data_IF_993010296051
#
_entry.id   IF_993010296051
#
_cell.length_a   1.000
_cell.length_b   1.000
_cell.length_c   1.000
_cell.angle_alpha   90.00
_cell.angle_beta   90.00
_cell.angle_gamma   90.00
#
_symmetry.space_group_name_H-M   'P 1'
#
loop_
_entity.id
_entity.type
_entity.pdbx_description
1 polymer ?
#
# COMPACT_ATOMS: atom_id res chain seq x y z
N UNK A 1 -18.30 -13.63 -6.90
CA UNK A 1 -19.06 -13.34 -5.68
C UNK A 1 -20.75 -13.84 -6.34
N UNK A 2 -21.28 -14.53 -6.83
CA UNK A 2 -22.74 -14.32 -7.13
C UNK A 2 -23.68 -14.34 -6.33
N UNK A 3 -24.49 -13.09 -5.69
CA UNK A 3 -25.11 -13.03 -4.15
C UNK A 3 -26.05 -14.52 -4.48
N UNK A 4 -25.73 -15.30 -3.33
CA UNK A 4 -26.43 -16.70 -2.94
C UNK A 4 -27.33 -16.22 -2.52
N UNK A 5 -27.74 -15.17 -2.11
CA UNK A 5 -29.87 -14.65 -1.74
C UNK A 5 -29.61 -13.01 -2.30
N UNK A 6 -30.85 -12.85 -3.09
CA UNK A 6 -31.45 -11.44 -3.93
C UNK A 6 -31.08 -10.48 -2.98
N UNK A 7 -31.62 -10.74 -1.54
CA UNK A 7 -32.43 -9.40 -0.42
C UNK A 7 -31.48 -9.19 0.43
N UNK A 8 -30.47 -10.05 0.48
CA UNK A 8 -29.03 -9.72 1.74
C UNK A 8 -27.79 -10.08 1.84
N UNK A 9 -26.69 -9.49 2.22
CA UNK A 9 -25.51 -9.39 1.94
C UNK A 9 -25.33 -10.46 3.27
N UNK A 10 -24.36 -11.53 3.07
CA UNK A 10 -24.18 -12.71 4.51
C UNK A 10 -23.18 -12.18 5.10
N UNK A 11 -22.44 -11.07 4.54
CA UNK A 11 -21.32 -10.74 5.14
C UNK A 11 -21.89 -9.56 6.38
N UNK A 12 -21.93 -10.28 7.54
CA UNK A 12 -21.73 -8.88 8.76
C UNK A 12 -21.10 -8.02 9.01
N UNK A 13 -19.54 -8.13 7.92
CA UNK A 13 -18.92 -6.95 8.60
C UNK A 13 -18.71 -6.20 7.41
N UNK A 14 -19.88 -6.37 6.38
CA UNK A 14 -19.22 -5.62 4.82
C UNK A 14 -18.68 -4.04 5.24
N UNK A 15 -17.48 -4.23 4.44
CA UNK A 15 -16.70 -2.64 4.58
C UNK A 15 -16.08 -2.37 6.15
N UNK A 16 -16.64 -3.17 7.22
CA UNK A 16 -15.89 -2.74 8.38
C UNK A 16 -14.74 -3.44 8.51
N UNK A 17 -13.62 -2.70 9.36
CA UNK A 17 -12.76 -2.99 10.38
C UNK A 17 -12.48 -4.41 10.63
N UNK A 18 -13.96 -5.19 10.75
CA UNK A 18 -13.76 -6.30 10.97
C UNK A 18 -13.99 -7.37 10.05
N UNK A 19 -14.16 -6.89 8.49
CA UNK A 19 -14.44 -7.57 7.57
C UNK A 19 -12.79 -8.50 7.62
N UNK A 20 -12.17 -8.93 8.25
CA UNK A 20 -10.87 -9.44 8.53
C UNK A 20 -10.93 -11.08 8.03
N UNK A 21 -9.70 -11.82 7.97
CA UNK A 21 -9.56 -13.56 7.89
C UNK A 21 -10.16 -14.11 8.39
N UNK A 22 -10.36 -13.62 9.70
CA UNK A 22 -10.99 -14.40 11.12
C UNK A 22 -12.30 -14.88 10.51
N UNK A 23 -13.12 -13.64 9.70
CA UNK A 23 -14.61 -14.11 9.10
C UNK A 23 -14.74 -15.13 8.31
N UNK A 24 -13.33 -15.67 7.75
CA UNK A 24 -13.52 -16.77 6.66
C UNK A 24 -13.19 -17.61 7.36
N UNK A 25 -12.55 -17.61 8.81
CA UNK A 25 -12.13 -18.48 9.78
C UNK A 25 -11.01 -18.91 9.53
N UNK A 26 -10.40 -18.29 8.97
CA UNK A 26 -9.01 -18.24 8.39
C UNK A 26 -7.74 -17.31 9.88
N UNK A 27 -6.95 -18.27 10.48
CA UNK A 27 -5.88 -17.50 11.77
C UNK A 27 -4.83 -17.84 11.41
N UNK A 28 -4.97 -16.44 10.71
CA UNK A 28 -3.56 -15.05 10.32
C UNK A 28 -2.34 -15.28 10.66
N UNK A 29 -2.19 -16.07 12.56
CA UNK A 29 -1.21 -16.89 13.02
C UNK A 29 -0.54 -17.41 12.07
N UNK A 30 -1.20 -18.54 12.34
CA UNK A 30 -0.94 -19.84 11.40
C UNK A 30 -1.07 -19.78 9.97
N UNK A 31 -1.23 -18.99 9.24
CA UNK A 31 -1.29 -18.84 7.68
C UNK A 31 0.10 -18.50 7.14
N UNK A 32 0.35 -19.54 6.83
CA UNK A 32 2.18 -19.72 6.13
C UNK A 32 1.58 -19.67 4.28
N UNK A 33 3.02 -19.39 3.75
CA UNK A 33 2.98 -18.76 2.16
C UNK A 33 2.76 -20.39 1.75
N UNK A 34 1.77 -20.52 0.94
CA UNK A 34 1.59 -22.11 0.02
C UNK A 34 0.80 -23.08 0.92
N UNK A 35 0.24 -22.62 2.12
CA UNK A 35 -0.43 -23.49 2.86
C UNK A 35 -2.10 -23.51 2.13
N UNK A 36 -2.69 -24.69 2.04
CA UNK A 36 -3.91 -24.53 1.56
C UNK A 36 -4.94 -24.76 2.68
N UNK A 37 -5.79 -23.60 2.59
CA UNK A 37 -7.07 -23.57 3.40
C UNK A 37 -8.35 -23.35 2.81
N UNK A 38 -9.47 -24.10 3.79
CA UNK A 38 -10.60 -24.31 3.19
C UNK A 38 -11.24 -23.13 2.28
N UNK A 39 -10.73 -21.61 2.68
CA UNK A 39 -11.18 -20.48 1.35
C UNK A 39 -10.74 -21.05 0.22
N UNK A 40 -8.79 -21.26 -0.10
CA UNK A 40 -8.33 -21.38 -1.45
C UNK A 40 -8.53 -22.73 -2.10
N UNK A 41 -9.29 -24.33 -1.24
CA UNK A 41 -9.78 -24.60 -1.65
C UNK A 41 -11.38 -24.73 -2.89
N UNK A 42 -11.70 -23.39 -1.80
CA UNK A 42 -13.63 -23.18 -2.60
C UNK A 42 -13.19 -22.01 -3.64
N UNK A 43 -12.32 -21.56 -3.42
CA UNK A 43 -11.99 -20.15 -4.47
C UNK A 43 -11.64 -21.23 -6.00
N UNK A 44 -10.83 -22.42 -5.76
CA UNK A 44 -10.49 -22.94 -6.89
C UNK A 44 -11.86 -23.80 -7.35
N UNK A 45 -12.57 -24.66 -6.62
CA UNK A 45 -13.92 -25.17 -7.30
C UNK A 45 -14.66 -24.20 -7.65
N UNK A 46 -14.83 -23.11 -7.46
CA UNK A 46 -15.76 -22.07 -8.53
C UNK A 46 -14.83 -20.88 -9.70
N UNK A 47 -13.68 -20.91 -9.98
CA UNK A 47 -12.76 -20.39 -10.40
C UNK A 47 -12.22 -21.60 -11.57
N UNK A 48 -12.59 -22.18 -11.46
CA UNK A 48 -12.17 -24.04 -12.51
C UNK A 48 -13.34 -23.46 -13.70
N UNK A 49 -14.51 -24.21 -12.65
CA UNK A 49 -15.56 -24.12 -13.55
C UNK A 49 -16.17 -22.58 -14.40
N UNK A 50 -15.89 -21.92 -13.92
CA UNK A 50 -16.26 -20.22 -13.90
C UNK A 50 -15.31 -20.44 -14.93
N UNK A 51 -14.12 -20.63 -14.72
CA UNK A 51 -13.07 -20.20 -16.36
C UNK A 51 -13.47 -21.26 -17.71
N UNK A 52 -13.58 -22.73 -17.02
CA UNK A 52 -14.52 -23.45 -18.04
C UNK A 52 -15.40 -22.75 -19.19
N UNK A 53 -16.50 -22.34 -18.28
CA UNK A 53 -17.75 -21.65 -19.15
C UNK A 53 -17.32 -20.16 -19.87
N UNK A 54 -16.60 -19.59 -19.28
CA UNK A 54 -15.95 -18.20 -20.18
C UNK A 54 -15.27 -18.65 -21.39
N UNK A 55 -14.28 -19.94 -21.31
CA UNK A 55 -13.61 -20.43 -22.27
C UNK A 55 -14.63 -20.77 -23.67
N UNK A 56 -15.60 -21.13 -23.03
CA UNK A 56 -16.18 -21.92 -24.19
C UNK A 56 -17.31 -21.19 -24.42
N UNK A 57 -18.24 -20.06 -23.83
CA UNK A 57 -18.58 -18.86 -24.22
C UNK A 57 -18.01 -17.92 -25.33
N UNK A 58 -16.84 -17.97 -24.96
CA UNK A 58 -16.47 -16.41 -25.63
C UNK A 58 -15.25 -17.21 -26.89
N UNK A 59 -15.22 -18.58 -26.93
CA UNK A 59 -13.61 -19.53 -27.93
C UNK A 59 -14.90 -20.29 -28.87
N UNK A 60 -15.77 -20.98 -27.98
CA UNK A 60 -16.65 -21.95 -28.79
C UNK A 60 -15.62 -23.29 -28.09
N UNK A 61 -14.63 -24.06 -26.96
CA UNK A 61 -13.80 -24.58 -27.34
C UNK A 61 -14.11 -25.03 -25.39
N UNK A 62 -14.38 -26.56 -25.77
CA UNK A 62 -14.88 -27.15 -24.43
C UNK A 62 -13.26 -27.55 -23.64
N UNK A 63 -12.68 -27.10 -22.95
CA UNK A 63 -11.61 -27.10 -22.69
C UNK A 63 -11.39 -27.18 -20.83
N UNK A 64 -11.08 -28.27 -20.52
CA UNK A 64 -10.82 -28.44 -18.66
C UNK A 64 -9.52 -27.61 -18.37
N UNK A 65 -9.88 -26.74 -17.32
CA UNK A 65 -9.34 -25.90 -16.58
C UNK A 65 -8.52 -26.78 -15.49
N UNK A 66 -7.24 -26.26 -15.28
CA UNK A 66 -7.31 -26.74 -14.30
C UNK A 66 -5.42 -26.00 -13.68
N UNK A 67 -6.47 -25.11 -12.41
CA UNK A 67 -5.59 -24.57 -11.87
C UNK A 67 -4.25 -25.00 -10.79
N UNK A 68 -3.63 -24.91 -10.66
CA UNK A 68 -2.84 -25.13 -9.45
C UNK A 68 -2.89 -24.58 -8.12
N UNK A 69 -3.56 -25.88 -7.53
CA UNK A 69 -3.69 -25.07 -5.62
C UNK A 69 -3.04 -24.13 -5.12
N UNK A 70 -0.93 -24.33 -5.04
CA UNK A 70 -0.28 -23.09 -5.21
C UNK A 70 -0.52 -21.74 -5.58
N UNK A 71 -0.99 -21.48 -6.45
CA UNK A 71 -1.08 -20.36 -7.34
C UNK A 71 -2.30 -19.35 -6.35
N UNK A 72 -2.94 -20.09 -5.95
CA UNK A 72 -4.51 -19.59 -4.95
C UNK A 72 -4.11 -19.54 -3.88
N UNK A 73 -3.22 -20.14 -3.37
CA UNK A 73 -2.56 -20.61 -1.79
C UNK A 73 -1.96 -18.99 -1.83
N UNK A 74 -0.82 -19.14 -2.64
CA UNK A 74 0.02 -18.09 -2.80
C UNK A 74 -0.74 -16.24 -2.25
N UNK A 75 -1.15 -16.02 -3.19
CA UNK A 75 -2.31 -15.21 -3.97
C UNK A 75 -3.31 -15.05 -2.52
N UNK A 76 -3.85 -15.47 -1.52
CA UNK A 76 -4.72 -16.05 -0.57
C UNK A 76 -3.64 -15.59 0.96
N UNK A 77 -2.50 -16.26 0.86
CA UNK A 77 -1.58 -15.63 1.77
C UNK A 77 -0.68 -14.02 1.56
N UNK A 78 -0.56 -13.62 0.40
CA UNK A 78 -0.66 -12.32 -0.41
C UNK A 78 -1.14 -11.17 0.09
N UNK A 79 -2.72 -11.47 -0.35
CA UNK A 79 -3.74 -10.70 0.20
C UNK A 79 -3.99 -10.40 1.61
N UNK A 80 -4.40 -11.40 2.01
CA UNK A 80 -4.57 -11.43 3.16
C UNK A 80 -3.76 -11.36 4.77
N UNK A 81 -2.40 -11.56 4.34
CA UNK A 81 -1.65 -11.55 5.49
C UNK A 81 -0.21 -10.69 5.16
N UNK A 82 0.21 -10.75 4.02
CA UNK A 82 1.62 -10.22 4.25
C UNK A 82 1.55 -9.89 2.21
N UNK A 83 1.14 -8.29 2.15
CA UNK A 83 1.87 -7.72 0.72
C UNK A 83 3.12 -7.98 0.25
N UNK A 84 4.03 -7.77 1.41
CA UNK A 84 5.59 -8.34 0.92
C UNK A 84 5.96 -9.68 1.22
N UNK A 85 4.86 -10.60 0.02
CA UNK A 85 5.11 -11.70 -0.46
C UNK A 85 6.41 -12.52 -1.28
N UNK A 86 6.71 -13.40 -1.26
CA UNK A 86 7.43 -14.05 -2.78
C UNK A 86 7.16 -13.76 -4.04
N UNK A 87 5.41 -14.44 -4.01
CA UNK A 87 4.97 -14.03 -5.01
C UNK A 87 5.21 -12.62 -5.67
N UNK A 88 4.99 -11.44 -4.89
CA UNK A 88 4.95 -10.03 -5.59
C UNK A 88 6.95 -9.50 -5.99
N UNK A 89 7.82 -10.77 -4.46
CA UNK A 89 9.03 -10.41 -5.72
C UNK A 89 9.36 -10.96 -6.63
N UNK A 90 8.62 -11.84 -6.92
CA UNK A 90 9.06 -13.10 -7.95
C UNK A 90 8.78 -12.52 -9.26
N UNK A 91 7.21 -11.36 -9.25
CA UNK A 91 6.62 -10.70 -10.13
C UNK A 91 7.20 -9.03 -10.64
N UNK A 92 8.19 -8.91 -9.96
CA UNK A 92 8.44 -7.27 -10.07
C UNK A 92 10.41 -7.61 -10.45
N UNK A 93 10.77 -6.36 -10.16
CA UNK A 93 12.21 -6.31 -10.25
C UNK A 93 12.39 -5.68 -8.56
N UNK A 94 13.93 -5.42 -8.84
CA UNK A 94 14.44 -5.40 -7.23
C UNK A 94 13.96 -4.02 -6.71
N UNK A 95 13.56 -3.10 -7.28
CA UNK A 95 13.76 -1.72 -7.14
C UNK A 95 11.66 -1.37 -6.41
N UNK A 96 11.16 -2.09 -7.21
CA UNK A 96 9.96 -2.33 -7.26
C UNK A 96 9.42 -3.46 -6.14
N UNK A 97 10.20 -4.39 -5.86
CA UNK A 97 9.54 -5.07 -4.64
C UNK A 97 10.17 -4.47 -3.30
N UNK A 98 11.13 -3.49 -3.57
CA UNK A 98 11.45 -2.55 -2.05
C UNK A 98 10.32 -1.62 -2.21
N UNK A 99 9.49 -1.43 -2.97
CA UNK A 99 8.56 -0.30 -2.52
C UNK A 99 7.70 -1.04 -1.33
N UNK A 100 7.79 -2.61 -1.57
CA UNK A 100 6.23 -3.46 -0.59
C UNK A 100 7.01 -3.38 0.88
N UNK A 101 8.24 -3.23 1.07
CA UNK A 101 8.70 -3.62 2.46
C UNK A 101 8.24 -3.14 3.72
N UNK A 102 7.32 -1.80 3.21
CA UNK A 102 6.90 -1.37 4.31
C UNK A 102 5.29 -1.50 4.84
N UNK A 103 4.76 -2.78 4.04
CA UNK A 103 3.80 -3.01 4.14
C UNK A 103 4.04 -4.86 4.56
N UNK A 104 5.35 -5.26 4.95
CA UNK A 104 5.57 -6.16 5.57
C UNK A 104 4.29 -6.91 6.90
N UNK A 105 4.04 -7.98 6.91
CA UNK A 105 2.88 -8.46 7.68
C UNK A 105 1.81 -7.27 7.74
N UNK A 106 1.26 -6.94 6.49
CA UNK A 106 0.34 -6.44 6.49
C UNK A 106 -0.73 -6.85 5.15
N UNK A 107 -1.95 -7.04 5.78
CA UNK A 107 -2.78 -7.54 4.77
C UNK A 107 -2.98 -6.17 3.38
N UNK A 108 -3.78 -6.64 2.36
CA UNK A 108 -3.77 -5.32 1.67
C UNK A 108 -5.07 -4.71 1.91
N UNK A 109 -5.07 -3.53 1.52
CA UNK A 109 -5.60 -2.38 1.55
C UNK A 109 -6.59 -2.35 0.48
N UNK A 110 -8.18 -2.31 0.52
CA UNK A 110 -9.10 -2.52 -0.40
C UNK A 110 -9.41 -0.62 -0.63
N UNK A 111 -8.64 0.20 0.03
CA UNK A 111 -9.56 1.18 0.15
C UNK A 111 -8.91 2.32 -1.36
N UNK A 112 -9.74 2.94 -1.73
CA UNK A 112 -9.65 4.58 -2.90
C UNK A 112 -8.57 5.55 -2.26
N UNK A 113 -7.99 5.83 -2.17
CA UNK A 113 -6.86 7.24 -1.72
C UNK A 113 -6.65 7.75 -2.70
N UNK A 114 -6.86 9.46 -2.02
CA UNK A 114 -6.79 10.51 -3.39
C UNK A 114 -4.74 10.75 -3.49
N UNK A 115 -4.57 10.04 -3.27
CA UNK A 115 -2.92 10.23 -3.04
C UNK A 115 -2.56 9.33 -4.58
N UNK A 116 -1.50 9.86 -5.18
CA UNK A 116 -1.14 9.25 -6.65
C UNK A 116 -0.45 7.78 -6.62
N UNK A 117 -1.18 7.27 -7.71
CA UNK A 117 -0.79 5.15 -7.52
C UNK A 117 0.44 4.90 -7.26
N UNK A 118 1.37 5.88 -7.01
CA UNK A 118 2.96 5.15 -6.19
C UNK A 118 3.00 5.19 -5.13
N UNK A 119 2.01 5.68 -4.02
CA UNK A 119 1.40 6.20 -2.62
C UNK A 119 0.92 4.25 -2.24
N UNK A 120 -0.27 4.09 -2.71
CA UNK A 120 -1.16 2.87 -2.95
C UNK A 120 -0.64 1.52 -3.55
N UNK A 121 -0.53 0.59 -2.29
CA UNK A 121 0.42 -0.57 -2.90
C UNK A 121 -0.56 -1.63 -3.59
N UNK A 122 -2.10 -1.42 -3.46
CA UNK A 122 -2.67 -2.40 -3.55
C UNK A 122 -2.94 -2.57 -5.65
N UNK A 123 -2.26 -0.91 -6.08
CA UNK A 123 -2.76 -1.01 -7.94
C UNK A 123 -1.92 -1.51 -7.94
N UNK A 124 -0.27 -1.23 -8.04
CA UNK A 124 0.84 -1.60 -8.18
C UNK A 124 1.11 -3.37 -8.02
N UNK A 125 0.33 -3.50 -7.08
CA UNK A 125 0.18 -5.36 -6.94
C UNK A 125 -0.57 -6.23 -8.30
N UNK A 126 -1.25 -5.74 -8.17
CA UNK A 126 -2.58 -6.60 -8.95
C UNK A 126 -2.39 -6.20 -10.08
N UNK A 127 -1.42 -4.84 -10.20
CA UNK A 127 -0.80 -4.85 -11.84
C UNK A 127 0.23 -5.24 -12.53
N UNK A 128 1.23 -5.56 -11.91
CA UNK A 128 2.43 -6.97 -11.66
C UNK A 128 1.78 -8.42 -11.50
N UNK A 129 1.32 -8.52 -10.04
CA UNK A 129 0.39 -10.52 -10.40
C UNK A 129 -0.39 -10.56 -11.67
N UNK A 130 -1.43 -9.30 -11.83
CA UNK A 130 -2.31 -10.03 -13.44
C UNK A 130 -1.32 -9.22 -14.78
N UNK A 131 -0.22 -8.53 -14.85
CA UNK A 131 0.60 -8.59 -15.86
C UNK A 131 1.26 -10.27 -16.13
N UNK A 132 1.90 -10.48 -14.70
CA UNK A 132 2.15 -11.44 -14.85
C UNK A 132 1.62 -13.21 -15.27
N UNK A 133 -0.12 -12.96 -14.70
CA UNK A 133 -0.75 -14.14 -15.04
C UNK A 133 -0.80 -14.15 -16.41
N UNK A 134 -1.54 -13.20 -17.28
CA UNK A 134 -1.64 -12.80 -18.47
C UNK A 134 -0.58 -12.72 -19.61
N UNK A 135 0.32 -12.88 -19.16
CA UNK A 135 1.50 -12.26 -20.06
C UNK A 135 1.72 -13.64 -21.08
N UNK A 136 1.98 -12.94 -22.12
CA UNK A 136 2.28 -13.93 -23.62
C UNK A 136 3.48 -14.31 -23.20
N UNK A 137 3.27 -15.89 -23.14
CA UNK A 137 4.20 -16.84 -22.98
C UNK A 137 5.13 -17.16 -24.03
N UNK A 138 4.48 -16.78 -25.14
CA UNK A 138 5.39 -17.18 -26.62
C UNK A 138 6.66 -15.90 -26.72
N UNK A 139 6.04 -14.90 -25.89
CA UNK A 139 7.32 -13.74 -25.63
C UNK A 139 8.54 -14.25 -24.59
N UNK A 140 8.36 -14.64 -23.75
CA UNK A 140 9.37 -15.62 -22.89
C UNK A 140 10.37 -15.68 -23.35
N UNK A 141 10.67 -16.49 -24.69
CA UNK A 141 11.29 -17.57 -25.68
C UNK A 141 12.38 -16.15 -25.59
N UNK A 142 12.41 -15.25 -25.96
CA UNK A 142 13.36 -13.97 -26.56
C UNK A 142 14.10 -13.67 -25.16
N UNK A 143 14.22 -13.45 -24.47
CA UNK A 143 14.88 -13.69 -23.29
C UNK A 143 15.63 -11.94 -22.93
N UNK A 144 14.60 -11.06 -23.57
CA UNK A 144 15.37 -9.38 -23.84
C UNK A 144 16.21 -9.20 -22.33
N UNK A 145 17.21 -8.46 -22.70
CA UNK A 145 18.12 -7.70 -21.91
C UNK A 145 16.90 -6.52 -21.44
N UNK A 146 16.97 -6.13 -20.14
CA UNK A 146 16.23 -4.73 -19.36
C UNK A 146 16.29 -3.69 -19.94
N UNK A 147 17.62 -3.22 -20.83
CA UNK A 147 17.37 -2.14 -21.59
C UNK A 147 16.44 -1.90 -22.74
N UNK A 148 16.54 -3.16 -23.32
CA UNK A 148 15.56 -3.44 -24.61
C UNK A 148 14.18 -3.74 -24.20
N UNK A 149 14.14 -3.94 -23.06
CA UNK A 149 12.70 -4.18 -22.31
C UNK A 149 11.93 -2.68 -22.54
N UNK A 150 12.96 -1.76 -21.35
CA UNK A 150 12.68 -0.82 -21.51
C UNK A 150 11.78 0.24 -22.88
N UNK A 151 13.24 -0.02 -23.32
CA UNK A 151 13.05 0.57 -24.89
C UNK A 151 11.92 0.18 -25.58
N UNK A 152 11.47 -0.73 -25.45
CA UNK A 152 9.55 -1.41 -26.27
C UNK A 152 8.84 -0.83 -25.31
N UNK A 153 8.96 -0.85 -24.06
CA UNK A 153 7.83 -0.02 -22.92
C UNK A 153 7.69 1.51 -23.77
N UNK A 154 8.49 2.21 -24.16
CA UNK A 154 8.60 3.32 -24.42
C UNK A 154 7.83 3.51 -25.86
N UNK A 155 7.74 2.57 -26.72
CA UNK A 155 7.56 2.33 -28.28
C UNK A 155 6.38 2.08 -28.41
N UNK A 156 5.83 0.77 -27.67
CA UNK A 156 4.90 0.19 -28.28
C UNK A 156 3.67 0.64 -27.63
N UNK A 157 2.17 1.48 -28.57
CA UNK A 157 1.05 2.08 -27.20
C UNK A 157 0.35 0.84 -27.16
N UNK A 158 0.37 -0.71 -28.01
CA UNK A 158 -0.44 -1.67 -27.19
C UNK A 158 -0.04 -2.79 -26.43
N UNK A 159 0.87 -3.36 -26.53
CA UNK A 159 1.96 -3.82 -25.35
C UNK A 159 2.15 -2.98 -24.26
N UNK A 160 2.47 -3.97 -22.97
CA UNK A 160 2.69 -3.37 -21.77
C UNK A 160 3.78 -4.21 -21.74
N UNK A 161 5.16 -3.49 -21.06
CA UNK A 161 6.41 -4.17 -21.19
C UNK A 161 6.80 -4.10 -20.06
N UNK A 162 7.57 -5.28 -19.56
CA UNK A 162 7.73 -5.06 -17.49
C UNK A 162 8.83 -6.17 -17.58
N UNK A 163 10.25 -5.74 -16.75
CA UNK A 163 11.38 -6.33 -16.59
C UNK A 163 10.96 -6.66 -14.88
N UNK A 164 11.18 -8.27 -14.80
CA UNK A 164 11.28 -8.43 -13.64
C UNK A 164 12.63 -9.68 -13.23
N UNK A 165 12.90 -9.72 -11.75
CA UNK A 165 14.36 -10.41 -11.57
C UNK A 165 13.90 -11.46 -10.70
N UNK A 166 12.83 -12.07 -10.61
CA UNK A 166 12.24 -12.77 -10.11
C UNK A 166 12.37 -14.65 -10.64
N UNK A 167 12.79 -15.67 -9.71
CA UNK A 167 12.61 -16.80 -10.51
C UNK A 167 11.18 -17.30 -11.15
N UNK A 168 10.84 -18.03 -11.97
CA UNK A 168 9.76 -18.47 -13.02
C UNK A 168 9.32 -19.99 -12.24
N UNK A 169 8.68 -20.58 -11.64
CA UNK A 169 8.75 -22.03 -11.26
C UNK A 169 8.16 -22.91 -12.78
N UNK A 170 8.20 -22.11 -13.89
CA UNK A 170 7.38 -22.37 -14.93
C UNK A 170 8.25 -22.66 -15.39
N UNK A 171 9.36 -22.33 -15.66
CA UNK A 171 10.87 -22.90 -16.47
C UNK A 171 11.44 -24.32 -15.61
N UNK A 172 11.72 -25.09 -16.64
CA UNK A 172 12.31 -26.06 -15.59
C UNK A 172 14.08 -26.33 -15.42
N UNK A 173 13.80 -25.54 -13.89
CA UNK A 173 15.38 -25.25 -13.41
C UNK A 173 16.86 -26.21 -13.46
N UNK A 174 17.44 -26.39 -14.60
CA UNK A 174 19.10 -26.21 -14.23
C UNK A 174 19.76 -24.98 -14.42
N UNK A 175 19.25 -23.75 -14.92
CA UNK A 175 19.91 -23.07 -15.09
C UNK A 175 19.75 -21.96 -13.86
N UNK A 176 20.69 -21.29 -13.02
CA UNK A 176 20.62 -20.38 -11.98
C UNK A 176 20.39 -18.89 -12.81
N UNK A 177 19.68 -18.49 -13.88
CA UNK A 177 19.75 -17.48 -15.00
C UNK A 177 19.00 -16.65 -13.30
N UNK A 178 20.27 -16.12 -12.70
CA UNK A 178 20.21 -14.77 -12.58
C UNK A 178 20.16 -13.67 -13.13
N UNK A 179 19.52 -13.09 -14.33
CA UNK A 179 19.36 -12.47 -14.99
C UNK A 179 17.88 -12.31 -15.24
N UNK A 180 17.49 -11.64 -14.84
CA UNK A 180 15.86 -10.95 -14.75
C UNK A 180 15.02 -11.16 -16.55
N UNK A 181 13.96 -11.40 -16.33
CA UNK A 181 13.44 -11.41 -18.07
C UNK A 181 11.94 -10.51 -18.15
N UNK A 182 12.06 -10.24 -19.39
CA UNK A 182 10.86 -9.26 -19.93
C UNK A 182 9.63 -9.50 -20.32
N UNK A 183 8.58 -9.44 -19.21
CA UNK A 183 7.33 -10.05 -19.72
C UNK A 183 6.41 -8.65 -20.39
N UNK A 184 5.83 -9.31 -21.49
CA UNK A 184 5.23 -9.26 -22.40
C UNK A 184 3.70 -9.31 -22.22
N UNK A 185 2.57 -8.31 -21.72
CA UNK A 185 1.11 -8.38 -21.16
C UNK A 185 0.86 -7.38 -22.15
N UNK A 186 -1.11 -7.99 -22.41
CA UNK A 186 -1.86 -6.93 -22.61
C UNK A 186 -2.56 -5.73 -22.03
N UNK A 187 -2.31 -5.83 -20.62
CA UNK A 187 -2.94 -5.18 -19.38
C UNK A 187 -2.43 -3.85 -19.76
N UNK A 188 -3.93 -2.87 -19.80
CA UNK A 188 -3.71 -1.58 -19.24
C UNK A 188 -4.44 -1.08 -18.49
N UNK A 189 -4.04 0.26 -17.69
CA UNK A 189 -4.08 0.59 -16.59
C UNK A 189 -5.48 1.69 -17.50
N UNK A 190 -6.57 1.81 -16.61
CA UNK A 190 -7.52 2.69 -17.01
C UNK A 190 -7.91 4.25 -15.84
N UNK A 191 -7.77 5.42 -16.41
CA UNK A 191 -8.41 6.13 -14.88
C UNK A 191 -9.57 6.13 -14.39
N UNK A 192 -9.69 5.86 -13.29
CA UNK A 192 -11.03 5.62 -12.62
C UNK A 192 -11.08 7.18 -12.17
N UNK A 193 -11.68 7.91 -12.58
CA UNK A 193 -12.08 9.66 -12.12
C UNK A 193 -13.77 9.59 -12.25
N UNK A 194 -14.58 10.05 -11.18
CA UNK A 194 -16.45 10.44 -11.29
C UNK A 194 -16.26 11.42 -12.76
N UNK A 195 -16.54 10.94 -13.57
CA UNK A 195 -17.14 12.13 -14.87
C UNK A 195 -18.45 13.30 -14.08
N UNK A 196 -18.09 13.25 -12.46
CA UNK A 196 -18.62 14.31 -11.79
C UNK A 196 -17.19 15.68 -11.99
N UNK A 197 -16.12 15.42 -12.29
CA UNK A 197 -15.10 16.41 -12.21
C UNK A 197 -14.17 16.87 -13.65
N UNK A 198 -14.31 16.04 -14.46
CA UNK A 198 -14.04 15.76 -15.95
C UNK A 198 -15.12 16.74 -16.67
N UNK A 199 -16.63 16.71 -16.70
CA UNK A 199 -17.39 17.65 -17.67
C UNK A 199 -17.59 18.98 -16.80
N UNK A 200 -16.93 19.81 -17.80
CA UNK A 200 -16.98 21.24 -17.29
C UNK A 200 -18.34 21.78 -16.68
N UNK A 201 -18.44 22.53 -15.75
CA UNK A 201 -19.79 22.68 -14.97
C UNK A 201 -20.73 22.22 -14.64
N UNK A 202 -20.31 21.06 -14.67
CA UNK A 202 -21.23 19.86 -14.06
C UNK A 202 -21.42 20.61 -12.64
N UNK A 203 -22.77 20.54 -12.63
CA UNK A 203 -23.40 20.85 -11.00
C UNK A 203 -23.12 19.71 -9.99
N UNK A 204 -22.67 19.99 -9.45
CA UNK A 204 -22.21 19.18 -7.98
C UNK A 204 -23.21 18.88 -7.06
N UNK A 205 -24.19 19.21 -7.48
CA UNK A 205 -25.49 18.99 -6.55
C UNK A 205 -26.39 17.67 -7.04
N UNK A 206 -25.84 16.89 -8.38
CA UNK A 206 -26.72 16.26 -8.86
C UNK A 206 -25.64 15.14 -8.40
N UNK A 207 -27.01 14.16 -8.35
CA UNK A 207 -26.83 12.73 -8.28
C UNK A 207 -26.48 11.61 -8.97
N UNK A 208 -26.37 12.58 -10.21
CA UNK A 208 -25.85 11.42 -11.31
C UNK A 208 -24.50 10.58 -11.53
N UNK A 209 -23.21 11.55 -11.24
CA UNK A 209 -22.13 10.99 -11.15
C UNK A 209 -21.56 11.32 -9.75
N UNK A 210 -20.86 10.20 -9.44
CA UNK A 210 -20.44 10.41 -7.46
C UNK A 210 -19.73 11.33 -7.12
N UNK A 211 -19.63 12.11 -6.18
CA UNK A 211 -19.01 13.23 -5.88
C UNK A 211 -18.11 13.46 -4.84
N UNK A 212 -17.56 12.12 -3.95
CA UNK A 212 -16.79 11.80 -2.91
C UNK A 212 -15.32 12.26 -2.99
N UNK A 213 -15.00 13.42 -2.45
CA UNK A 213 -13.95 13.62 -2.20
C UNK A 213 -13.26 13.40 -0.53
N UNK A 214 -11.69 13.58 -0.55
CA UNK A 214 -10.77 13.31 0.77
C UNK A 214 -10.45 14.56 1.08
N UNK A 215 -10.33 15.11 2.49
CA UNK A 215 -10.07 16.22 2.49
C UNK A 215 -8.28 16.19 2.95
N UNK A 216 -7.65 16.70 2.75
CA UNK A 216 -6.34 16.82 2.86
C UNK A 216 -5.92 16.96 4.39
N UNK A 217 -4.99 16.64 4.21
CA UNK A 217 -4.31 16.42 6.14
C UNK A 217 -2.68 16.80 5.59
N UNK A 218 -1.84 17.46 6.99
CA UNK A 218 -0.29 17.36 6.52
C UNK A 218 0.60 16.32 7.46
N UNK A 219 -0.52 16.19 8.40
CA UNK A 219 0.24 15.53 9.56
C UNK A 219 -1.30 14.94 10.29
N UNK A 220 -1.19 13.54 10.37
CA UNK A 220 -1.24 13.11 11.58
C UNK A 220 -0.50 12.47 12.30
N UNK A 221 -1.07 12.38 13.98
CA UNK A 221 -0.28 12.18 14.81
C UNK A 221 -0.92 12.66 15.99
N UNK A 222 -0.80 11.29 17.22
CA UNK A 222 -1.34 10.81 18.20
C UNK A 222 0.00 11.09 19.40
N UNK A 223 -0.60 12.04 20.23
CA UNK A 223 0.84 11.91 21.22
C UNK A 223 0.14 12.26 22.86
N UNK A 224 0.28 11.38 23.40
CA UNK A 224 0.23 10.73 25.14
C UNK A 224 1.09 12.26 25.94
N UNK A 225 0.79 12.78 26.53
CA UNK A 225 1.64 13.28 27.36
C UNK A 225 0.73 14.02 28.82
N UNK A 226 1.81 13.56 29.71
CA UNK A 226 0.73 14.65 31.33
C UNK A 226 0.55 15.90 31.07
N UNK A 227 -0.15 16.76 31.83
CA UNK A 227 -0.71 17.88 31.59
C UNK A 227 -0.96 18.29 33.09
N UNK A 228 0.13 19.25 33.75
CA UNK A 228 0.50 19.24 34.99
C UNK A 228 -1.07 20.44 35.51
N UNK A 229 -1.34 20.32 36.97
CA UNK A 229 -2.19 21.32 36.82
C UNK A 229 -2.05 22.62 37.04
N UNK A 230 -3.32 23.41 36.65
CA UNK A 230 -3.37 24.90 36.59
C UNK A 230 -2.66 25.66 37.61
N UNK A 231 -2.66 24.67 39.31
CA UNK A 231 -2.02 25.78 39.79
C UNK A 231 -0.20 25.39 40.27
N UNK A 232 -0.32 24.20 39.83
CA UNK A 232 1.31 24.25 39.67
C UNK A 232 1.85 24.78 38.31
N UNK A 233 1.03 24.88 37.30
CA UNK A 233 1.72 25.91 36.05
C UNK A 233 1.76 27.74 36.80
N UNK A 234 0.59 28.29 37.68
CA UNK A 234 0.84 29.46 37.72
C UNK A 234 1.48 29.40 39.15
N UNK A 235 1.95 28.83 39.94
CA UNK A 235 3.17 28.57 40.55
C UNK A 235 4.59 28.58 40.52
N UNK A 236 4.50 28.01 39.53
CA UNK A 236 5.87 27.93 38.59
C UNK A 236 6.21 29.15 37.83
N UNK A 237 5.34 30.11 37.33
CA UNK A 237 5.14 31.04 36.38
C UNK A 237 5.31 32.08 37.58
N UNK A 238 4.70 32.31 38.92
CA UNK A 238 5.08 32.96 39.88
C UNK A 238 6.35 33.35 40.17
N UNK A 239 7.15 31.81 40.60
CA UNK A 239 8.33 31.75 41.38
C UNK A 239 9.26 32.20 40.58
N UNK A 240 9.28 31.86 39.19
CA UNK A 240 10.26 32.26 38.14
C UNK A 240 10.21 33.62 37.51
N UNK A 241 8.85 34.61 37.81
CA UNK A 241 8.93 36.26 37.79
C UNK A 241 9.53 36.86 38.57
N UNK A 242 8.96 36.34 40.36
CA UNK A 242 9.95 36.56 41.67
C UNK A 242 11.53 36.71 41.12
N UNK A 243 12.06 35.47 41.29
CA UNK A 243 13.34 35.15 40.84
C UNK A 243 14.29 35.88 39.74
N UNK A 244 13.42 36.39 38.67
CA UNK A 244 13.87 36.78 37.48
C UNK A 244 13.91 38.77 38.29
N UNK A 245 12.82 38.99 38.65
CA UNK A 245 12.86 40.37 39.52
C UNK A 245 13.91 40.57 40.43
N UNK A 246 14.23 39.72 40.98
CA UNK A 246 15.54 39.78 42.49
C UNK A 246 16.49 39.99 42.01
N UNK A 247 16.39 38.92 41.26
CA UNK A 247 18.25 39.05 40.20
C UNK A 247 18.51 40.38 39.27
N UNK A 248 17.69 40.91 38.64
CA UNK A 248 18.01 42.39 38.13
C UNK A 248 18.21 43.04 38.99
N UNK A 249 16.99 43.57 40.08
CA UNK A 249 17.44 44.11 41.37
C UNK A 249 18.46 44.13 42.21
N UNK A 250 19.18 42.91 42.26
CA UNK A 250 20.69 42.93 42.74
C UNK A 250 21.65 42.82 41.88
N UNK A 251 21.44 42.87 40.56
CA UNK A 251 22.52 43.43 39.55
C UNK A 251 22.64 44.64 39.18
N UNK A 252 21.05 45.62 39.18
CA UNK A 252 21.10 47.11 39.47
C UNK A 252 21.48 47.25 40.69
N UNK A 253 21.90 47.19 41.53
CA UNK A 253 21.98 47.14 42.80
C UNK A 253 23.66 47.16 42.93
N UNK A 254 24.12 45.77 42.58
CA UNK A 254 25.69 45.70 42.51
C UNK A 254 26.34 46.50 41.33
N UNK A 255 25.34 47.05 40.20
CA UNK A 255 26.24 47.55 38.98
C UNK A 255 26.34 49.50 39.64
N UNK A 256 24.71 49.67 40.24
CA UNK A 256 25.32 50.68 40.91
C UNK A 256 26.37 50.90 42.60
N UNK A 257 26.38 50.08 43.01
CA UNK A 257 28.01 49.84 44.01
C UNK A 257 29.25 50.06 43.27
N UNK A 258 29.31 49.35 42.53
CA UNK A 258 30.81 49.06 41.90
C UNK A 258 30.95 50.21 40.88
N UNK A 259 30.26 50.68 40.02
CA UNK A 259 30.42 52.05 39.66
C UNK A 259 30.67 53.44 41.20
N UNK A 260 29.87 53.36 41.88
CA UNK A 260 30.48 53.59 43.34
C UNK A 260 32.52 53.55 43.80
N UNK A 261 32.28 52.12 43.65
CA UNK A 261 33.30 51.75 44.46
C UNK A 261 34.27 51.75 43.67
N UNK A 262 34.30 51.59 42.31
CA UNK A 262 35.58 51.65 41.46
C UNK A 262 36.04 53.33 41.05
N UNK A 263 35.25 53.98 41.63
CA UNK A 263 35.71 55.77 41.38
C UNK A 263 36.19 56.22 42.99
N UNK A 264 36.16 55.13 43.76
CA UNK A 264 37.49 55.81 44.77
C UNK A 264 38.52 55.49 44.58
N UNK A 265 39.49 57.04 44.43
CA UNK A 265 41.07 56.90 44.49
C UNK A 265 41.47 56.17 45.40
N UNK A 266 42.41 55.26 45.31
CA UNK A 266 43.49 54.92 46.21
C UNK A 266 44.27 55.93 46.74
N UNK A 267 43.45 55.96 48.09
CA UNK A 267 44.71 57.23 48.91
C UNK A 267 45.70 56.41 49.64
N UNK A 268 46.78 56.83 49.19
CA UNK A 268 48.69 56.53 49.50
C UNK A 268 48.26 56.67 51.20
#
# INVERSE_FOLDING_TARGET
LASINQNQILNRYYHSFFDDPSTLSINISTLEYNTTTQVSQWIKQIVEPFAQTLIESLVGVNKTVHIKQEIINNLVYCILKNMNCPLIHNVTNQSVGNTFQPFDQTSMPFSINTYPTSITPTFPFIQYVLGYFLRDRSFDLQNLPEKSCKERAYKDNFCSYTFVDGYLPSMNSNNTLSSGYCVRSYLRSVQSISPAFIIPNYDLSKTEYPTWTESRWTTISLRLFLIPTRTHEIVTLIIGMMLTSISFFFLCFLRYYTKVSLLQPSSS
#
